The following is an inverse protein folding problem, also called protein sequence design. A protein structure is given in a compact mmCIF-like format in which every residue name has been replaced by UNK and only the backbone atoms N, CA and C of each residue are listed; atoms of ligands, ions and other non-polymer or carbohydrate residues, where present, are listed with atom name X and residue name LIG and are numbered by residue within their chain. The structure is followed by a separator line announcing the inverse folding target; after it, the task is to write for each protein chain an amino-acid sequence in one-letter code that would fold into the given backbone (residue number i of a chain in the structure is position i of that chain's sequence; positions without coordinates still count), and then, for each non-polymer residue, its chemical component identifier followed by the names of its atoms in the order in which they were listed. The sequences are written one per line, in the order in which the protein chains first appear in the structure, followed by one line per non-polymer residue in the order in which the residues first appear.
data_IF_695099258249
#
_entry.id   IF_695099258249
#
_cell.length_a   1.000
_cell.length_b   1.000
_cell.length_c   1.000
_cell.angle_alpha   90.00
_cell.angle_beta   90.00
_cell.angle_gamma   90.00
#
_symmetry.space_group_name_H-M   'P 1'
#
loop_
_entity.id
_entity.type
_entity.pdbx_description
1 polymer ?
#
# COMPACT_ATOMS: atom_id res chain seq x y z
N UNK A 1 -8.85 35.44 18.69
CA UNK A 1 -8.83 34.12 17.26
C UNK A 1 -8.56 33.18 18.39
N UNK A 2 -7.96 32.68 18.90
CA UNK A 2 -7.01 31.22 19.79
C UNK A 2 -7.95 30.57 20.43
N UNK A 3 -9.16 31.17 20.74
CA UNK A 3 -10.46 30.08 21.12
C UNK A 3 -10.83 29.18 19.82
N UNK A 4 -11.11 29.94 18.33
CA UNK A 4 -11.91 29.12 17.39
C UNK A 4 -11.01 28.07 17.17
N UNK A 5 -9.50 28.23 16.99
CA UNK A 5 -9.29 27.07 16.27
C UNK A 5 -8.85 25.55 17.60
N UNK A 6 -9.49 25.66 19.09
CA UNK A 6 -8.82 24.45 19.77
C UNK A 6 -10.62 24.01 19.83
N UNK A 7 -11.53 24.51 20.20
CA UNK A 7 -12.84 24.29 19.42
C UNK A 7 -13.15 23.52 18.14
N UNK A 8 -12.33 24.03 16.83
CA UNK A 8 -12.47 23.11 15.83
C UNK A 8 -11.60 21.87 15.66
N UNK A 9 -10.38 21.52 16.49
CA UNK A 9 -10.00 20.84 17.01
C UNK A 9 -9.96 19.98 17.36
N UNK A 10 -11.14 20.04 18.68
CA UNK A 10 -11.95 19.02 19.13
C UNK A 10 -13.03 18.43 18.89
N UNK A 11 -13.74 18.87 18.42
CA UNK A 11 -14.68 18.65 17.33
C UNK A 11 -14.64 17.54 16.17
N UNK A 12 -13.18 18.08 15.53
CA UNK A 12 -12.70 17.08 14.66
C UNK A 12 -12.41 15.82 14.98
N UNK A 13 -11.54 15.93 16.08
CA UNK A 13 -11.37 14.51 17.37
C UNK A 13 -12.85 13.96 17.83
N UNK A 14 -13.74 14.28 18.14
CA UNK A 14 -14.57 13.81 18.41
C UNK A 14 -14.99 12.90 17.20
N UNK A 15 -15.78 13.93 16.32
CA UNK A 15 -15.98 12.94 14.71
C UNK A 15 -15.49 11.61 14.29
N UNK A 16 -14.13 11.94 14.75
CA UNK A 16 -13.36 10.60 14.41
C UNK A 16 -13.66 9.67 15.31
N UNK A 17 -13.47 9.73 16.35
CA UNK A 17 -13.96 8.48 17.55
C UNK A 17 -15.23 8.37 17.39
N UNK A 18 -16.05 9.34 16.69
CA UNK A 18 -18.30 8.49 16.10
C UNK A 18 -17.26 7.59 14.88
N UNK A 19 -16.51 7.79 14.16
CA UNK A 19 -16.13 7.00 12.45
C UNK A 19 -15.66 5.82 13.53
N UNK A 20 -14.83 5.65 14.40
CA UNK A 20 -13.96 4.64 14.48
C UNK A 20 -14.65 3.46 15.39
N UNK A 21 -15.44 4.01 16.02
CA UNK A 21 -16.24 2.83 16.93
C UNK A 21 -17.72 2.65 16.32
N UNK A 22 -17.90 3.27 15.15
CA UNK A 22 -18.99 2.81 14.35
C UNK A 22 -18.45 1.76 12.98
N UNK A 23 -16.85 1.80 12.97
CA UNK A 23 -16.13 0.95 12.08
C UNK A 23 -15.80 -0.54 13.01
N UNK A 24 -15.32 -0.30 14.32
CA UNK A 24 -15.48 -1.42 14.85
C UNK A 24 -16.80 -2.13 15.10
N UNK A 25 -17.64 -1.74 15.70
CA UNK A 25 -19.01 -2.23 15.72
C UNK A 25 -19.35 -3.21 13.98
N UNK A 26 -18.67 -2.80 13.21
CA UNK A 26 -19.31 -3.27 12.02
C UNK A 26 -18.21 -4.38 11.60
N UNK A 27 -17.11 -4.87 12.61
CA UNK A 27 -16.25 -5.75 12.14
C UNK A 27 -14.88 -4.95 11.35
N UNK A 28 -15.12 -3.68 10.67
CA UNK A 28 -14.16 -3.21 9.64
C UNK A 28 -12.92 -2.49 11.12
N UNK A 29 -12.12 -3.51 11.31
CA UNK A 29 -11.19 -3.18 12.55
C UNK A 29 -9.81 -2.53 11.46
N UNK A 30 -9.37 -2.63 10.74
CA UNK A 30 -8.34 -2.39 9.99
C UNK A 30 -8.63 -0.91 9.45
N UNK A 31 -9.92 -0.65 9.12
CA UNK A 31 -10.31 0.59 8.42
C UNK A 31 -10.62 1.65 9.83
N UNK A 32 -10.99 1.30 10.66
CA UNK A 32 -11.27 1.74 11.66
C UNK A 32 -9.39 2.64 12.94
N UNK A 33 -8.91 1.46 12.46
CA UNK A 33 -7.05 1.91 12.78
C UNK A 33 -7.06 3.01 11.70
N UNK A 34 -6.97 2.92 10.67
CA UNK A 34 -6.04 3.50 9.65
C UNK A 34 -7.15 4.68 9.63
N UNK A 35 -7.93 4.72 10.13
CA UNK A 35 -9.16 6.13 10.04
C UNK A 35 -8.19 7.31 11.14
N UNK A 36 -8.41 6.49 12.16
CA UNK A 36 -7.88 6.84 13.89
C UNK A 36 -6.21 7.32 13.84
N UNK A 37 -5.37 6.71 13.10
CA UNK A 37 -4.24 7.00 12.98
C UNK A 37 -3.65 7.97 12.10
N UNK A 38 -4.64 8.93 11.41
CA UNK A 38 -4.35 9.03 9.71
C UNK A 38 -3.46 8.75 8.87
N UNK A 39 -3.48 7.39 8.67
CA UNK A 39 -2.69 6.32 8.22
C UNK A 39 -4.14 6.17 6.71
N UNK A 40 -5.34 6.57 6.72
CA UNK A 40 -5.69 7.04 5.48
C UNK A 40 -5.24 8.08 4.61
N UNK A 41 -4.62 9.01 4.51
CA UNK A 41 -4.07 9.40 4.20
C UNK A 41 -2.55 9.97 3.50
N UNK A 42 -1.73 9.55 4.92
CA UNK A 42 -0.62 9.87 5.31
C UNK A 42 0.04 8.06 4.69
N UNK A 43 -0.88 7.22 4.76
CA UNK A 43 -0.08 6.05 4.91
C UNK A 43 -0.24 5.59 3.08
N UNK A 44 1.42 4.96 2.42
CA UNK A 44 1.27 4.51 1.59
C UNK A 44 2.95 4.32 0.88
N UNK A 45 3.44 4.24 -0.03
CA UNK A 45 4.20 4.12 -0.70
C UNK A 45 4.51 5.63 -0.80
N UNK A 46 5.16 6.67 -0.45
CA UNK A 46 5.99 7.84 -0.48
C UNK A 46 5.63 8.04 -2.11
N UNK A 47 5.99 9.44 -2.67
CA UNK A 47 6.13 9.03 -4.24
C UNK A 47 7.68 9.80 -4.91
N UNK A 48 8.27 9.46 -5.67
CA UNK A 48 9.53 10.02 -5.80
C UNK A 48 9.48 11.35 -5.76
N UNK A 49 8.85 12.36 -6.04
CA UNK A 49 9.09 13.87 -6.15
C UNK A 49 8.43 14.19 -4.50
N UNK A 50 7.42 13.52 -3.62
CA UNK A 50 7.71 13.56 -2.07
C UNK A 50 8.54 14.11 -1.47
N UNK A 51 8.71 15.32 -0.63
CA UNK A 51 9.67 16.07 0.14
C UNK A 51 10.01 15.19 1.41
N UNK A 52 11.03 14.81 1.81
CA UNK A 52 11.15 14.60 2.97
C UNK A 52 12.11 15.60 4.27
N UNK A 53 11.87 14.71 5.11
CA UNK A 53 12.16 15.83 6.52
C UNK A 53 13.87 16.45 6.22
N UNK A 54 14.43 15.84 5.71
CA UNK A 54 15.50 16.26 4.94
C UNK A 54 15.88 17.55 4.06
N UNK A 55 14.32 17.95 3.67
CA UNK A 55 14.39 18.41 2.51
C UNK A 55 15.12 18.00 1.36
N UNK A 56 15.44 16.32 0.80
CA UNK A 56 15.52 16.29 -0.52
C UNK A 56 14.33 15.30 -0.77
N UNK A 57 14.05 15.25 -2.15
CA UNK A 57 13.29 14.05 -2.09
C UNK A 57 13.13 13.08 -2.34
N UNK A 58 12.21 12.53 -2.02
CA UNK A 58 12.10 10.61 -1.93
C UNK A 58 13.29 10.12 -2.84
N UNK A 59 13.11 10.47 -4.32
CA UNK A 59 14.29 9.91 -5.43
C UNK A 59 15.37 10.39 -4.93
N UNK A 60 16.25 11.71 -4.79
CA UNK A 60 17.26 11.49 -4.43
C UNK A 60 18.06 11.08 -3.09
N UNK A 61 17.26 10.62 -1.96
CA UNK A 61 17.58 9.82 -0.78
C UNK A 61 17.54 8.65 -1.19
N UNK A 62 16.85 8.05 -2.08
CA UNK A 62 17.09 6.84 -2.46
C UNK A 62 18.44 6.46 -3.56
N UNK A 63 18.68 7.06 -4.16
CA UNK A 63 20.18 7.37 -4.91
C UNK A 63 20.88 7.55 -4.32
N UNK A 64 21.26 8.39 -3.34
CA UNK A 64 21.55 8.51 -1.97
C UNK A 64 22.14 7.37 -1.82
N UNK A 65 21.48 6.55 -1.17
CA UNK A 65 21.25 5.11 0.02
C UNK A 65 21.69 4.32 -1.58
N UNK A 66 21.78 4.21 -2.66
CA UNK A 66 21.58 2.91 -3.46
C UNK A 66 23.45 3.40 -4.51
N UNK A 67 24.14 2.56 -4.05
CA UNK A 67 25.26 2.95 -5.55
C UNK A 67 24.90 2.53 -6.64
N UNK A 68 25.52 3.08 -7.94
CA UNK A 68 25.12 3.42 -9.24
C UNK A 68 24.69 1.92 -9.48
N UNK A 69 24.27 1.75 -10.54
CA UNK A 69 23.31 0.50 -10.53
C UNK A 69 24.84 -0.68 -11.47
N UNK A 70 25.20 -1.52 -11.15
CA UNK A 70 26.50 -2.09 -11.34
C UNK A 70 25.88 -3.48 -12.02
N UNK A 71 26.82 -3.07 -13.67
CA UNK A 71 26.38 -4.55 -13.77
C UNK A 71 27.17 -6.00 -13.59
N UNK A 72 26.42 -6.98 -13.25
CA UNK A 72 27.42 -8.10 -12.56
C UNK A 72 28.32 -8.64 -13.74
N UNK A 73 29.44 -8.91 -12.42
CA UNK A 73 30.92 -9.82 -13.48
C UNK A 73 29.85 -10.65 -14.43
N UNK A 74 30.42 -11.59 -15.36
CA UNK A 74 29.43 -12.58 -16.02
C UNK A 74 30.32 -13.65 -15.27
N UNK A 75 31.79 -13.85 -13.71
CA UNK A 75 32.17 -14.61 -13.62
C UNK A 75 31.46 -14.87 -11.99
N UNK A 76 30.78 -13.80 -11.54
CA UNK A 76 29.68 -14.58 -10.12
C UNK A 76 28.27 -15.13 -10.33
N UNK A 77 28.14 -15.12 -12.55
CA UNK A 77 26.88 -16.08 -12.64
C UNK A 77 27.24 -17.81 -12.23
N UNK A 78 26.32 -18.14 -11.45
CA UNK A 78 26.34 -19.67 -11.07
C UNK A 78 26.61 -20.26 -12.41
N UNK A 79 27.82 -21.26 -12.55
CA UNK A 79 27.97 -21.75 -13.95
C UNK A 79 27.14 -23.29 -13.47
N UNK A 80 26.11 -22.95 -14.33
CA UNK A 80 25.61 -24.83 -14.46
C UNK A 80 25.20 -25.32 -15.57
N UNK A 81 25.80 -26.49 -16.22
CA UNK A 81 25.92 -26.81 -17.37
C UNK A 81 24.18 -27.47 -17.99
N UNK A 82 23.48 -27.98 -16.48
CA UNK A 82 22.10 -28.30 -16.68
C UNK A 82 20.70 -26.80 -16.38
N UNK A 83 20.16 -26.41 -17.51
CA UNK A 83 19.50 -25.55 -16.68
C UNK A 83 18.30 -26.00 -16.40
N UNK A 84 17.74 -25.63 -15.56
CA UNK A 84 15.83 -26.25 -14.78
C UNK A 84 15.00 -26.43 -15.95
N UNK A 85 14.43 -27.67 -16.01
CA UNK A 85 13.05 -27.96 -17.01
C UNK A 85 12.04 -26.75 -17.21
N UNK A 86 12.30 -26.05 -17.93
CA UNK A 86 10.95 -24.86 -18.50
C UNK A 86 9.61 -25.29 -18.74
N UNK A 87 9.14 -25.74 -17.14
CA UNK A 87 7.54 -26.01 -16.81
C UNK A 87 6.76 -25.14 -17.70
N UNK A 88 6.30 -25.84 -18.69
CA UNK A 88 5.00 -24.98 -19.03
C UNK A 88 3.64 -24.72 -17.93
N UNK A 89 3.60 -23.35 -18.06
CA UNK A 89 2.23 -22.69 -16.98
C UNK A 89 1.22 -22.87 -18.08
N UNK A 90 0.38 -23.66 -17.99
CA UNK A 90 -1.42 -23.88 -18.11
C UNK A 90 -1.97 -23.17 -17.57
N UNK A 91 -2.21 -21.80 -17.95
CA UNK A 91 -3.33 -20.83 -16.90
C UNK A 91 -4.96 -21.04 -17.44
N UNK A 92 -5.45 -22.28 -17.29
CA UNK A 92 -7.27 -21.96 -17.82
C UNK A 92 -8.60 -21.20 -16.85
N UNK A 93 -9.27 -21.15 -17.41
CA UNK A 93 -10.52 -20.25 -16.95
C UNK A 93 -10.68 -20.80 -15.72
N UNK A 94 -10.42 -22.07 -15.31
CA UNK A 94 -10.48 -22.58 -13.55
C UNK A 94 -9.79 -21.57 -12.82
N UNK A 95 -8.77 -21.57 -13.32
CA UNK A 95 -7.27 -20.57 -12.20
C UNK A 95 -7.80 -19.35 -12.14
N UNK A 96 -8.22 -18.74 -13.25
CA UNK A 96 -9.13 -17.70 -13.55
C UNK A 96 -9.78 -17.05 -12.81
N UNK A 97 -11.06 -17.81 -12.58
CA UNK A 97 -12.28 -18.11 -12.09
C UNK A 97 -12.03 -18.06 -10.55
N UNK A 98 -11.16 -19.22 -10.10
CA UNK A 98 -10.82 -19.28 -8.99
C UNK A 98 -10.22 -17.74 -8.30
N UNK A 99 -9.12 -17.48 -8.98
CA UNK A 99 -8.26 -16.10 -8.57
C UNK A 99 -9.17 -15.35 -8.43
N UNK A 100 -10.00 -14.88 -9.27
CA UNK A 100 -10.91 -13.70 -9.15
C UNK A 100 -12.19 -13.73 -8.09
N UNK A 101 -12.59 -15.15 -7.76
CA UNK A 101 -13.37 -15.66 -6.80
C UNK A 101 -12.89 -15.63 -4.93
N UNK A 102 -11.44 -15.13 -5.46
CA UNK A 102 -10.66 -14.94 -3.73
C UNK A 102 -10.30 -13.88 -3.52
N UNK A 103 -9.99 -12.70 -4.83
CA UNK A 103 -9.96 -11.71 -4.38
C UNK A 103 -10.93 -10.80 -3.63
N UNK A 104 -10.02 -10.66 -2.91
CA UNK A 104 -10.73 -9.76 -1.55
C UNK A 104 -10.13 -8.69 -1.35
N UNK A 105 -10.79 -7.52 -1.27
CA UNK A 105 -10.55 -6.03 -1.02
C UNK A 105 -9.76 -5.29 -2.29
N UNK A 106 -10.23 -3.95 -2.40
CA UNK A 106 -9.84 -2.89 -3.01
C UNK A 106 -8.38 -2.06 -3.48
N UNK A 107 -8.04 -3.51 -4.45
CA UNK A 107 -6.31 -2.13 -4.81
C UNK A 107 -6.67 -1.95 -6.26
N UNK A 108 -7.21 -2.15 -6.67
CA UNK A 108 -7.49 -0.96 -7.88
C UNK A 108 -7.78 -0.08 -7.30
N UNK A 109 -7.32 0.83 -8.89
CA UNK A 109 -7.21 2.67 -8.35
C UNK A 109 -8.93 3.04 -7.91
N UNK A 110 -9.98 2.37 -8.19
CA UNK A 110 -11.37 3.10 -8.18
C UNK A 110 -12.02 1.76 -6.75
N UNK A 111 -10.94 1.53 -5.97
CA UNK A 111 -11.49 1.28 -4.60
C UNK A 111 -12.64 0.77 -4.01
N UNK A 112 -12.86 -0.03 -5.13
CA UNK A 112 -14.56 -0.90 -5.11
C UNK A 112 -13.97 -2.17 -4.61
N UNK A 113 -14.64 -2.57 -3.56
CA UNK A 113 -14.90 -4.32 -3.00
C UNK A 113 -15.50 -5.21 -3.59
N UNK A 114 -14.85 -6.35 -3.94
CA UNK A 114 -15.81 -7.38 -4.39
C UNK A 114 -17.05 -7.98 -4.00
N UNK A 115 -17.54 -7.57 -2.57
CA UNK A 115 -18.79 -7.39 -2.45
C UNK A 115 -19.61 -6.62 -3.29
N UNK A 116 -19.67 -5.20 -3.78
CA UNK A 116 -20.46 -4.74 -4.96
C UNK A 116 -20.36 -5.70 -6.23
N UNK A 117 -19.77 -6.49 -6.46
CA UNK A 117 -19.82 -7.35 -7.81
C UNK A 117 -20.36 -8.31 -7.28
N UNK A 118 -21.90 -8.88 -6.86
CA UNK A 118 -22.73 -9.67 -6.64
C UNK A 118 -23.82 -9.56 -7.45
#
# INVERSE_FOLDING_TARGET
DRGLKTHRVQAGYEQKVRSFTRLVHSGRLRDATREITDRAANGGALQPESMTDDGKTVLEVLEEKHPPQMTPDPETFLQSDELPLMTDVDISERHISLSAHRLRGSAGPSGTDAEQRR
#
